data_IF_098246322154
#
_entry.id   IF_098246322154
#
_cell.length_a   1.000
_cell.length_b   1.000
_cell.length_c   1.000
_cell.angle_alpha   90.00
_cell.angle_beta   90.00
_cell.angle_gamma   90.00
#
_symmetry.space_group_name_H-M   'P 1'
#
loop_
_entity.id
_entity.type
_entity.pdbx_description
1 polymer ?
#
# COMPACT_ATOMS: atom_id res chain seq x y z
N UNK A 1 4.22 -42.94 17.25
CA UNK A 1 4.62 -41.52 17.67
C UNK A 1 3.98 -40.59 16.73
N UNK A 2 3.16 -39.71 17.63
CA UNK A 2 2.17 -39.40 17.56
C UNK A 2 2.96 -37.64 16.91
N UNK A 3 3.12 -36.82 15.60
CA UNK A 3 3.44 -35.45 15.94
C UNK A 3 2.14 -35.13 15.01
N UNK A 4 1.60 -34.84 15.56
CA UNK A 4 0.59 -33.52 15.74
C UNK A 4 1.17 -32.28 15.61
N UNK A 5 1.49 -31.71 14.49
CA UNK A 5 1.92 -30.65 13.83
C UNK A 5 0.78 -29.79 14.30
N UNK A 6 0.62 -28.77 15.29
CA UNK A 6 -0.48 -27.89 15.25
C UNK A 6 0.37 -27.06 14.36
N UNK A 7 -0.71 -26.90 13.41
CA UNK A 7 -0.80 -25.97 12.11
C UNK A 7 -1.58 -24.54 12.81
N UNK A 8 -0.85 -23.97 14.08
CA UNK A 8 -0.60 -22.36 14.14
C UNK A 8 -0.67 -21.18 13.09
N UNK A 9 -2.57 -21.57 13.08
CA UNK A 9 -3.50 -20.64 11.98
C UNK A 9 -2.67 -18.66 12.30
N UNK A 10 -1.80 -18.44 11.67
CA UNK A 10 -1.33 -17.19 11.47
C UNK A 10 -2.91 -16.24 11.30
N UNK A 11 -3.66 -15.55 12.64
CA UNK A 11 -4.34 -14.69 12.64
C UNK A 11 -3.80 -13.63 11.48
N UNK A 12 -4.73 -13.22 10.68
CA UNK A 12 -4.37 -12.35 9.94
C UNK A 12 -4.39 -10.46 10.91
N UNK A 13 -3.47 -9.97 10.92
CA UNK A 13 -3.50 -8.85 11.23
C UNK A 13 -4.78 -7.54 10.86
N UNK A 14 -5.75 -7.22 11.81
CA UNK A 14 -6.50 -6.44 11.58
C UNK A 14 -6.35 -5.26 10.74
N UNK A 15 -6.95 -4.98 9.95
CA UNK A 15 -7.27 -3.84 8.85
C UNK A 15 -6.84 -2.75 9.31
N UNK A 16 -6.02 -1.59 9.17
CA UNK A 16 -5.74 -0.38 9.50
C UNK A 16 -6.95 0.68 9.26
N UNK A 17 -7.37 1.68 9.60
CA UNK A 17 -8.05 2.39 8.86
C UNK A 17 -7.54 3.01 7.51
N UNK A 18 -5.83 3.21 7.99
CA UNK A 18 -5.58 3.54 6.76
C UNK A 18 -5.47 2.58 5.48
N UNK A 19 -5.15 1.60 5.62
CA UNK A 19 -5.16 0.63 4.53
C UNK A 19 -6.26 0.25 3.90
N UNK A 20 -7.50 0.59 4.66
CA UNK A 20 -9.02 0.52 4.31
C UNK A 20 -8.87 1.58 3.23
N UNK A 21 -8.96 2.68 3.60
CA UNK A 21 -9.11 3.79 3.18
C UNK A 21 -8.57 3.60 1.91
N UNK A 22 -7.54 3.24 1.89
CA UNK A 22 -6.48 3.08 0.53
C UNK A 22 -6.64 2.29 -0.21
N UNK A 23 -7.20 0.97 -0.02
CA UNK A 23 -7.86 0.19 -1.17
C UNK A 23 -8.80 0.40 -1.52
N UNK A 24 -9.40 0.92 -1.08
CA UNK A 24 -10.90 1.51 -1.09
C UNK A 24 -11.13 2.47 -2.06
N UNK A 25 -9.81 3.67 -2.51
CA UNK A 25 -9.65 4.56 -3.14
C UNK A 25 -8.79 4.16 -4.87
N UNK A 26 -8.62 2.78 -4.35
CA UNK A 26 -7.36 2.29 -5.35
C UNK A 26 -8.83 1.49 -6.04
N UNK A 27 -9.75 0.74 -5.51
CA UNK A 27 -10.62 0.35 -6.25
C UNK A 27 -11.66 1.05 -7.35
N UNK A 28 -11.90 2.49 -6.78
CA UNK A 28 -12.36 3.77 -7.85
C UNK A 28 -11.91 4.06 -9.02
N UNK A 29 -12.39 4.29 -9.54
CA UNK A 29 -12.06 5.33 -10.74
C UNK A 29 -13.18 6.14 -11.54
N UNK A 30 -12.76 7.79 -11.24
CA UNK A 30 -11.06 7.83 -10.46
C UNK A 30 -11.43 7.59 -9.04
N UNK A 31 -9.68 7.55 -8.27
CA UNK A 31 -9.58 7.43 -7.09
C UNK A 31 -9.83 8.50 -5.90
N UNK A 32 -11.58 8.52 -5.85
CA UNK A 32 -12.01 9.57 -5.66
C UNK A 32 -13.42 9.52 -4.73
N UNK A 33 -13.48 9.82 -3.57
CA UNK A 33 -14.80 9.08 -2.63
C UNK A 33 -15.03 10.79 -2.02
N UNK A 34 -16.60 11.07 -1.81
CA UNK A 34 -16.80 11.56 -0.40
C UNK A 34 -16.84 11.30 0.61
N UNK A 35 -16.27 12.27 1.31
CA UNK A 35 -15.79 12.19 3.22
C UNK A 35 -16.73 11.32 3.54
N UNK A 36 -17.69 11.57 3.68
CA UNK A 36 -19.12 10.77 4.48
C UNK A 36 -19.28 9.38 4.05
N UNK A 37 -18.67 8.96 2.75
CA UNK A 37 -19.05 7.46 1.82
C UNK A 37 -17.71 7.15 2.32
N UNK A 38 -16.83 7.59 2.49
CA UNK A 38 -15.36 7.03 3.14
C UNK A 38 -15.62 6.48 4.14
N UNK A 39 -16.40 7.60 4.89
CA UNK A 39 -16.67 7.26 6.97
C UNK A 39 -17.47 5.88 6.48
N UNK A 40 -18.41 5.97 5.96
CA UNK A 40 -19.64 4.72 6.04
C UNK A 40 -18.89 3.50 5.54
N UNK A 41 -17.70 3.57 4.14
CA UNK A 41 -17.00 2.26 3.89
C UNK A 41 -16.60 1.97 4.91
N UNK A 42 -15.75 2.81 5.59
CA UNK A 42 -14.75 2.38 6.55
C UNK A 42 -15.39 1.79 7.89
N UNK A 43 -16.53 2.40 8.31
CA UNK A 43 -17.26 1.61 9.39
C UNK A 43 -17.46 0.42 9.24
N UNK A 44 -17.75 -0.16 7.96
CA UNK A 44 -18.01 -2.10 7.69
C UNK A 44 -16.85 -2.72 7.56
N UNK A 45 -15.46 -1.90 7.63
CA UNK A 45 -14.37 -3.11 8.51
C UNK A 45 -13.76 -2.53 9.85
N UNK A 46 -15.13 -2.43 11.03
CA UNK A 46 -14.90 -2.16 11.93
C UNK A 46 -14.13 -0.99 12.57
N UNK A 47 -14.33 0.03 11.52
CA UNK A 47 -13.00 1.48 12.32
C UNK A 47 -14.10 2.16 12.38
N UNK A 48 -14.69 2.78 13.96
CA UNK A 48 -15.26 3.54 13.77
C UNK A 48 -15.21 4.65 13.48
N UNK A 49 -16.70 5.92 13.11
CA UNK A 49 -16.86 7.12 12.61
C UNK A 49 -15.71 8.29 12.82
N UNK A 50 -15.17 8.17 14.45
CA UNK A 50 -14.13 8.89 15.06
C UNK A 50 -12.77 8.72 14.49
N UNK A 51 -12.67 7.65 14.60
CA UNK A 51 -11.74 6.99 14.26
C UNK A 51 -11.07 7.33 12.39
N UNK A 52 -11.79 7.27 11.97
CA UNK A 52 -12.07 7.18 10.46
C UNK A 52 -11.58 8.45 9.95
N UNK A 53 -12.83 9.61 10.14
CA UNK A 53 -12.30 10.97 10.07
C UNK A 53 -10.88 11.50 10.84
N UNK A 54 -10.89 11.16 11.78
CA UNK A 54 -9.22 11.25 12.49
C UNK A 54 -8.34 10.35 11.40
N UNK A 55 -8.05 9.39 11.21
CA UNK A 55 -7.26 8.72 10.41
C UNK A 55 -7.36 9.58 8.68
N UNK A 56 -8.43 9.88 8.42
CA UNK A 56 -8.31 11.04 6.95
C UNK A 56 -7.81 12.44 7.43
N UNK A 57 -7.84 12.77 8.06
CA UNK A 57 -7.05 14.29 8.24
C UNK A 57 -5.42 13.80 8.71
N UNK A 58 -5.25 13.21 9.39
CA UNK A 58 -3.73 13.05 9.62
C UNK A 58 -3.45 12.18 8.09
N UNK A 59 -3.92 11.39 7.04
CA UNK A 59 -3.21 10.93 5.97
C UNK A 59 -3.47 12.49 5.08
N UNK A 60 -4.44 12.64 5.28
CA UNK A 60 -4.26 14.23 4.38
C UNK A 60 -3.22 15.31 4.84
N UNK A 61 -2.62 15.27 6.27
CA UNK A 61 -1.68 16.07 6.38
C UNK A 61 -0.31 15.47 6.55
N UNK A 62 -0.44 14.58 6.19
CA UNK A 62 1.00 12.94 6.02
C UNK A 62 0.87 13.47 4.12
N UNK A 63 0.29 13.81 3.23
CA UNK A 63 0.36 13.62 2.04
C UNK A 63 0.29 12.59 1.17
N UNK A 64 -0.95 11.31 1.81
CA UNK A 64 -1.24 10.52 1.40
C UNK A 64 -2.51 10.85 0.55
N UNK A 65 -3.57 11.79 0.77
CA UNK A 65 -4.20 11.81 0.37
C UNK A 65 -4.43 13.67 0.09
N UNK A 66 -5.39 14.13 -0.92
CA UNK A 66 -5.45 15.69 -1.52
C UNK A 66 -7.30 15.79 -0.79
N UNK A 67 -7.58 16.84 0.06
CA UNK A 67 -8.40 17.31 0.00
C UNK A 67 -9.46 17.76 -1.54
N UNK A 68 -10.39 17.57 -1.67
CA UNK A 68 -11.14 17.96 -2.85
C UNK A 68 -12.46 18.87 -2.50
N UNK A 69 -13.33 19.26 -3.64
CA UNK A 69 -14.30 20.05 -2.98
C UNK A 69 -15.17 19.03 -2.82
N UNK A 70 -15.03 17.89 -3.31
CA UNK A 70 -16.28 16.51 -3.02
C UNK A 70 -15.76 15.92 -2.28
N UNK A 71 -14.59 15.80 -1.37
CA UNK A 71 -13.85 14.20 -0.73
C UNK A 71 -12.85 14.17 -0.80
N UNK A 72 -12.34 13.08 -0.63
CA UNK A 72 -11.04 12.83 -0.78
C UNK A 72 -10.23 12.06 -1.78
N UNK A 73 -9.20 11.98 -2.48
CA UNK A 73 -8.65 11.43 -3.64
C UNK A 73 -7.00 11.44 -3.08
N UNK A 74 -6.75 10.02 -3.81
CA UNK A 74 -4.88 9.75 -3.18
C UNK A 74 -3.90 10.76 -4.05
N UNK A 75 -2.94 11.09 -3.43
CA UNK A 75 -2.00 12.02 -3.81
C UNK A 75 -1.15 11.27 -4.82
N UNK A 76 -0.74 11.92 -6.07
CA UNK A 76 -0.18 11.79 -7.39
C UNK A 76 0.72 10.66 -7.08
N UNK A 77 1.73 11.17 -6.07
CA UNK A 77 2.72 10.08 -5.52
C UNK A 77 2.45 9.13 -5.04
N UNK A 78 1.47 8.55 -4.49
CA UNK A 78 1.15 7.46 -4.24
C UNK A 78 0.55 6.77 -5.38
N UNK A 79 0.09 7.23 -6.44
CA UNK A 79 -0.79 6.98 -7.29
C UNK A 79 0.04 6.13 -8.29
N UNK A 80 1.52 6.92 -8.93
CA UNK A 80 2.93 6.68 -9.34
C UNK A 80 3.81 5.20 -8.70
N UNK A 81 3.60 5.76 -7.39
CA UNK A 81 3.96 4.57 -6.44
C UNK A 81 3.02 3.26 -7.06
N UNK A 82 1.85 2.78 -6.75
CA UNK A 82 1.49 2.25 -7.31
C UNK A 82 1.23 1.60 -8.64
N UNK A 83 1.15 2.37 -9.31
CA UNK A 83 1.67 1.95 -11.04
C UNK A 83 2.62 1.13 -10.84
N UNK A 84 4.01 1.74 -9.91
CA UNK A 84 5.06 0.67 -10.05
C UNK A 84 5.01 -0.21 -9.30
N UNK A 85 4.64 -0.63 -8.07
CA UNK A 85 3.97 -1.51 -7.79
C UNK A 85 2.95 -2.85 -8.50
N UNK A 86 2.38 -2.64 -9.26
CA UNK A 86 1.36 -3.03 -10.13
C UNK A 86 2.54 -4.06 -11.35
N UNK A 87 2.87 -3.20 -11.52
CA UNK A 87 4.16 -4.04 -12.43
C UNK A 87 5.03 -4.44 -12.01
N UNK A 88 5.55 -4.55 -11.02
CA UNK A 88 6.34 -5.52 -10.21
C UNK A 88 5.65 -6.97 -9.85
N UNK A 89 4.56 -6.34 -9.73
CA UNK A 89 3.28 -7.59 -9.85
C UNK A 89 3.26 -8.22 -10.41
N UNK A 90 3.37 -7.61 -12.22
CA UNK A 90 2.97 -8.52 -13.35
C UNK A 90 4.17 -8.43 -14.39
N UNK A 91 5.28 -8.69 -13.68
CA UNK A 91 6.91 -8.29 -14.60
C UNK A 91 6.75 -9.27 -15.44
N UNK A 92 7.20 -8.44 -16.80
CA UNK A 92 7.43 -9.13 -18.05
C UNK A 92 8.24 -10.29 -17.62
N UNK A 93 7.88 -11.36 -18.07
CA UNK A 93 8.67 -12.61 -17.85
C UNK A 93 9.33 -13.62 -19.59
N UNK A 94 10.29 -14.25 -19.57
CA UNK A 94 10.51 -15.38 -20.33
C UNK A 94 10.48 -16.46 -19.92
N UNK A 95 10.44 -17.15 -20.92
CA UNK A 95 10.58 -18.68 -20.77
C UNK A 95 12.02 -18.88 -20.20
N UNK A 96 11.87 -19.63 -19.39
CA UNK A 96 12.99 -20.38 -18.34
C UNK A 96 14.12 -20.82 -19.51
N UNK A 97 15.56 -20.69 -19.45
CA UNK A 97 16.09 -21.73 -20.37
C UNK A 97 16.80 -22.70 -19.48
N UNK A 98 16.87 -22.82 -18.30
CA UNK A 98 17.73 -23.39 -17.34
C UNK A 98 18.70 -22.33 -16.34
N UNK A 99 19.22 -20.88 -16.70
CA UNK A 99 20.08 -19.97 -16.50
C UNK A 99 19.73 -19.55 -15.16
N UNK A 100 20.83 -19.14 -14.71
CA UNK A 100 20.17 -18.45 -13.48
C UNK A 100 21.23 -17.40 -13.43
N UNK A 101 20.80 -15.72 -13.30
CA UNK A 101 21.71 -15.05 -13.31
C UNK A 101 22.41 -14.83 -11.70
N UNK A 102 23.72 -14.96 -11.63
CA UNK A 102 24.34 -14.52 -10.27
C UNK A 102 25.08 -13.09 -10.32
N UNK A 103 24.57 -12.14 -9.36
CA UNK A 103 25.14 -10.44 -9.30
C UNK A 103 26.26 -10.83 -8.16
N UNK A 104 27.62 -10.53 -8.37
CA UNK A 104 28.71 -10.77 -6.89
C UNK A 104 28.92 -9.07 -7.04
N UNK A 105 28.65 -8.70 -6.20
CA UNK A 105 28.86 -7.37 -5.57
C UNK A 105 30.76 -7.32 -5.04
N UNK A 106 31.51 -6.48 -5.79
CA UNK A 106 33.03 -6.42 -5.11
C UNK A 106 33.21 -5.28 -4.80
N UNK A 107 32.65 -3.94 -4.90
CA UNK A 107 33.10 -2.87 -4.50
C UNK A 107 31.83 -2.47 -3.54
N UNK A 108 32.28 -1.81 -2.59
CA UNK A 108 31.20 -0.72 -1.79
C UNK A 108 30.67 0.34 -2.26
N UNK A 109 29.34 0.30 -1.90
CA UNK A 109 28.67 1.42 -2.72
C UNK A 109 29.22 3.04 -2.54
N UNK A 110 29.11 3.87 -3.18
CA UNK A 110 29.70 5.28 -2.87
C UNK A 110 29.24 5.87 -1.39
N UNK A 111 30.31 5.99 -0.65
CA UNK A 111 29.54 6.92 0.66
C UNK A 111 28.40 7.74 0.21
N UNK A 112 27.88 8.36 1.62
CA UNK A 112 26.91 8.71 1.45
C UNK A 112 26.54 10.58 0.86
N UNK A 113 27.83 10.70 1.18
CA UNK A 113 28.38 12.08 0.55
C UNK A 113 28.31 12.51 -1.32
N UNK A 114 29.07 11.12 -1.66
CA UNK A 114 29.43 10.68 -3.19
C UNK A 114 27.87 10.34 -3.78
N UNK A 115 26.41 10.23 -3.15
CA UNK A 115 25.44 10.20 -3.82
C UNK A 115 24.86 10.99 -3.86
N UNK A 116 25.40 12.19 -3.36
CA UNK A 116 24.33 13.37 -3.76
C UNK A 116 24.77 14.40 -4.30
N UNK A 117 25.99 14.51 -5.23
CA UNK A 117 26.34 14.61 -6.26
C UNK A 117 25.67 14.27 -7.33
#
# INVERSE_FOLDING_TARGET
MSGSGASGGVVPRPLSARSVVLSLLLGTHPPELPGRELVRLVEGFDVGASTARAALSRMAAAGDLRRTETGYRLSERLLERQRRQDEALRPHTRAWDGDWETLVITATGRGPAARAE
#
